data_IF_913282863234
#
_entry.id   IF_913282863234
#
_cell.length_a   1.000
_cell.length_b   1.000
_cell.length_c   1.000
_cell.angle_alpha   90.00
_cell.angle_beta   90.00
_cell.angle_gamma   90.00
#
_symmetry.space_group_name_H-M   'P 1'
#
loop_
_entity.id
_entity.type
_entity.pdbx_description
1 polymer ?
#
# COMPACT_ATOMS: atom_id res chain seq x y z
N UNK A 1 16.44 8.58 2.53
CA UNK A 1 15.48 7.58 2.53
C UNK A 1 15.91 6.35 1.26
N UNK A 2 16.45 5.02 1.72
CA UNK A 2 17.00 4.15 0.38
C UNK A 2 15.79 3.35 0.16
N UNK A 3 15.02 3.72 -1.09
CA UNK A 3 13.81 3.21 -1.84
C UNK A 3 14.15 1.82 -1.80
N UNK A 4 14.71 0.77 -1.78
CA UNK A 4 14.73 -0.32 -1.78
C UNK A 4 14.46 -0.67 -0.36
N UNK A 5 15.17 -0.16 0.72
CA UNK A 5 14.58 -0.90 1.64
C UNK A 5 13.16 -0.09 2.11
N UNK A 6 12.65 0.88 2.02
CA UNK A 6 11.31 1.11 2.02
C UNK A 6 9.97 0.23 1.35
N UNK A 7 10.67 -0.21 -0.04
CA UNK A 7 9.67 -1.26 -0.92
C UNK A 7 9.81 -2.33 0.03
N UNK A 8 11.02 -2.98 0.53
CA UNK A 8 11.12 -4.01 0.90
C UNK A 8 10.14 -4.35 2.80
N UNK A 9 10.04 -2.93 3.14
CA UNK A 9 9.35 -3.13 4.23
C UNK A 9 7.74 -2.86 3.88
N UNK A 10 7.38 -1.94 2.98
CA UNK A 10 6.10 -2.13 2.53
C UNK A 10 5.87 -3.75 1.95
N UNK A 11 6.55 -4.20 0.74
CA UNK A 11 6.10 -5.74 0.57
C UNK A 11 6.31 -6.92 1.81
N UNK A 12 6.61 -6.51 3.01
CA UNK A 12 6.69 -7.60 4.22
C UNK A 12 5.58 -6.87 4.87
N UNK A 13 5.83 -6.12 4.80
CA UNK A 13 4.14 -5.32 5.43
C UNK A 13 2.47 -6.05 5.01
N UNK A 14 2.69 -5.84 3.71
CA UNK A 14 1.75 -6.27 2.59
C UNK A 14 1.52 -7.92 2.81
N UNK A 15 2.48 -8.50 2.95
CA UNK A 15 2.76 -10.03 3.34
C UNK A 15 1.77 -10.14 4.60
N UNK A 16 2.64 -9.86 5.40
CA UNK A 16 1.97 -9.87 6.91
C UNK A 16 0.83 -9.63 7.15
N UNK A 17 -0.24 -8.58 6.49
CA UNK A 17 -1.49 -8.67 6.30
C UNK A 17 -2.36 -9.54 6.00
N UNK A 18 -1.41 -10.55 5.05
CA UNK A 18 -2.35 -11.62 4.22
C UNK A 18 -2.42 -12.67 5.18
N UNK A 19 -1.40 -12.89 5.67
CA UNK A 19 -1.61 -14.26 6.34
C UNK A 19 -2.06 -14.12 7.92
N UNK A 20 -2.51 -12.53 8.22
CA UNK A 20 -3.30 -12.30 9.25
C UNK A 20 -5.16 -12.33 8.64
N UNK A 21 -4.99 -12.15 7.70
CA UNK A 21 -6.86 -12.08 6.76
C UNK A 21 -6.86 -13.43 6.20
N UNK A 22 -6.79 -14.33 7.29
CA UNK A 22 -6.07 -15.79 6.41
C UNK A 22 -7.57 -16.21 5.66
N UNK A 23 -7.27 -15.97 3.90
CA UNK A 23 -8.44 -15.91 3.30
C UNK A 23 -9.34 -16.69 3.28
N UNK A 24 -10.40 -15.39 3.65
CA UNK A 24 -12.00 -16.16 3.70
C UNK A 24 -12.73 -16.70 2.67
N UNK A 25 -11.85 -16.09 2.25
CA UNK A 25 -12.93 -16.04 0.38
C UNK A 25 -12.62 -16.53 -1.00
N UNK A 26 -13.65 -16.82 -1.37
CA UNK A 26 -13.31 -18.13 -2.30
C UNK A 26 -12.91 -17.68 -3.62
N UNK A 27 -12.79 -15.96 -3.51
CA UNK A 27 -12.68 -15.16 -4.54
C UNK A 27 -10.79 -14.29 -4.53
N UNK A 28 -10.30 -14.73 -5.38
CA UNK A 28 -8.92 -14.38 -5.20
C UNK A 28 -8.83 -13.00 -5.25
N UNK A 29 -9.10 -12.14 -6.27
CA UNK A 29 -9.35 -10.82 -6.56
C UNK A 29 -9.83 -10.12 -5.58
N UNK A 30 -11.25 -10.46 -5.19
CA UNK A 30 -11.68 -9.57 -3.72
C UNK A 30 -10.86 -9.80 -2.67
N UNK A 31 -10.09 -10.27 -2.29
CA UNK A 31 -9.27 -10.94 -1.31
C UNK A 31 -8.22 -9.54 -1.59
N UNK A 32 -7.99 -9.75 -2.99
CA UNK A 32 -6.87 -8.62 -3.18
C UNK A 32 -6.90 -7.24 -3.04
N UNK A 33 -8.27 -7.12 -2.93
CA UNK A 33 -9.01 -5.67 -2.69
C UNK A 33 -8.91 -5.22 -1.32
N UNK A 34 -9.46 -6.61 -0.60
CA UNK A 34 -9.31 -6.62 1.04
C UNK A 34 -8.08 -6.31 1.57
N UNK A 35 -6.72 -7.04 0.83
CA UNK A 35 -5.51 -6.69 1.09
C UNK A 35 -5.24 -5.56 1.33
N UNK A 36 -5.23 -4.95 -0.50
CA UNK A 36 -5.28 -3.47 -0.67
C UNK A 36 -5.44 -2.24 0.40
N UNK A 37 -6.72 -2.84 0.18
CA UNK A 37 -7.64 -1.72 1.35
C UNK A 37 -7.32 -1.08 2.80
N UNK A 38 -7.13 -2.63 3.63
CA UNK A 38 -7.08 -2.78 4.60
C UNK A 38 -5.19 -2.24 5.29
N UNK A 39 -4.39 -2.40 4.11
CA UNK A 39 -3.04 -2.10 4.35
C UNK A 39 -2.96 -0.23 3.72
N UNK A 40 -3.64 0.02 3.10
CA UNK A 40 -3.35 1.43 3.24
C UNK A 40 -4.10 2.29 4.54
N UNK A 41 -5.36 1.39 4.99
CA UNK A 41 -6.19 2.03 5.72
C UNK A 41 -5.43 1.86 7.06
N UNK A 42 -5.35 0.79 7.55
CA UNK A 42 -4.19 0.39 8.40
C UNK A 42 -2.66 1.34 8.64
N UNK A 43 -2.00 1.92 7.25
CA UNK A 43 -0.76 2.62 7.22
C UNK A 43 -0.66 3.92 7.40
N UNK A 44 -2.25 4.18 7.39
CA UNK A 44 -2.77 5.64 8.05
C UNK A 44 -2.65 5.78 9.68
N UNK A 45 -3.62 4.70 10.03
CA UNK A 45 -3.66 4.44 11.93
C UNK A 45 -2.36 4.53 12.56
N UNK A 46 -1.11 3.36 12.06
CA UNK A 46 0.16 3.55 11.93
C UNK A 46 0.89 4.57 12.11
N UNK A 47 0.71 5.39 11.58
CA UNK A 47 1.31 6.44 11.30
C UNK A 47 2.37 6.75 10.18
N UNK A 48 2.21 5.75 9.69
CA UNK A 48 3.07 5.45 8.46
C UNK A 48 3.43 6.64 7.44
N UNK A 49 2.83 7.04 7.07
CA UNK A 49 2.16 8.05 6.47
C UNK A 49 2.71 9.23 6.69
N UNK A 50 2.85 9.83 8.21
CA UNK A 50 3.60 10.99 9.15
C UNK A 50 5.22 10.49 8.61
N UNK A 51 5.15 9.46 8.61
CA UNK A 51 6.88 9.41 8.53
C UNK A 51 7.91 9.96 7.27
N UNK A 52 6.52 10.07 6.36
CA UNK A 52 6.94 10.55 4.84
C UNK A 52 6.46 12.58 4.67
N UNK A 53 5.38 12.91 5.64
CA UNK A 53 5.35 13.89 5.81
C UNK A 53 6.49 14.71 6.87
N UNK A 54 6.71 14.08 8.12
CA UNK A 54 7.71 14.71 8.80
C UNK A 54 9.45 14.90 8.42
N UNK A 55 9.60 13.66 7.69
CA UNK A 55 10.53 13.60 6.77
C UNK A 55 10.96 14.92 6.21
N UNK A 56 10.15 16.04 4.99
CA UNK A 56 10.16 17.44 4.91
C UNK A 56 9.71 18.55 5.49
N UNK A 57 8.50 18.41 6.42
CA UNK A 57 8.16 19.66 7.02
C UNK A 57 7.18 19.42 8.19
N UNK A 58 7.73 18.54 8.99
CA UNK A 58 7.17 18.22 10.61
C UNK A 58 5.58 18.46 10.52
N UNK A 59 4.66 17.65 9.17
CA UNK A 59 3.58 18.06 9.48
C UNK A 59 2.56 16.69 9.43
N UNK A 60 1.57 16.61 9.56
CA UNK A 60 0.44 15.00 9.58
C UNK A 60 -0.30 15.15 8.25
N UNK A 61 -0.24 13.91 8.56
CA UNK A 61 -0.95 13.09 7.06
C UNK A 61 -2.64 13.69 7.52
N UNK A 62 -3.40 14.14 6.12
CA UNK A 62 -4.73 14.09 6.29
C UNK A 62 -5.25 12.91 5.82
N UNK A 63 -6.54 12.74 6.58
CA UNK A 63 -7.49 11.85 6.81
C UNK A 63 -8.61 12.20 5.78
N UNK A 64 -9.35 13.65 5.52
CA UNK A 64 -10.35 13.61 4.49
C UNK A 64 -10.61 12.95 3.55
N UNK A 65 -9.74 11.79 3.00
CA UNK A 65 -9.98 10.91 1.69
C UNK A 65 -9.13 9.84 1.84
N UNK A 66 -9.27 9.54 2.90
CA UNK A 66 -8.46 7.98 3.38
C UNK A 66 -8.87 6.80 3.30
N UNK A 67 -10.38 7.00 3.16
CA UNK A 67 -11.24 5.95 2.78
C UNK A 67 -11.53 5.42 1.40
N UNK A 68 -11.46 6.55 0.40
CA UNK A 68 -11.31 7.09 -1.22
C UNK A 68 -10.07 6.30 -1.61
N UNK A 69 -8.48 6.45 -1.10
CA UNK A 69 -7.49 6.43 -1.07
C UNK A 69 -7.38 5.01 -1.34
N UNK A 70 -7.84 4.31 -0.25
CA UNK A 70 -7.81 2.61 0.31
C UNK A 70 -8.71 2.35 -0.85
N UNK A 71 -9.62 2.81 -0.87
CA UNK A 71 -10.44 1.84 -2.31
C UNK A 71 -9.63 2.04 -3.83
N UNK A 72 -9.39 3.02 -4.37
CA UNK A 72 -8.01 3.09 -4.87
C UNK A 72 -7.23 2.29 -4.95
N UNK A 73 -6.47 2.08 -3.60
CA UNK A 73 -5.31 1.17 -3.40
C UNK A 73 -5.79 -0.21 -3.87
N UNK A 74 -6.91 -0.59 -3.04
CA UNK A 74 -7.48 -2.04 -3.44
C UNK A 74 -7.66 -2.00 -4.58
N UNK A 75 -8.37 -1.16 -5.10
CA UNK A 75 -8.33 -1.57 -6.96
C UNK A 75 -7.09 -1.65 -7.97
N UNK A 76 -6.09 -0.93 -7.36
CA UNK A 76 -4.50 -1.23 -7.98
C UNK A 76 -3.96 -2.38 -7.85
N UNK A 77 -4.37 -3.28 -6.09
CA UNK A 77 -3.90 -4.15 -5.89
C UNK A 77 -4.56 -5.11 -6.97
N UNK A 78 -6.51 -5.47 -7.52
CA UNK A 78 -6.58 -6.01 -8.05
C UNK A 78 -5.88 -6.28 -9.39
N UNK A 79 -5.80 -5.17 -10.38
CA UNK A 79 -5.03 -5.31 -11.48
C UNK A 79 -3.52 -5.59 -11.39
N UNK A 80 -2.62 -4.89 -10.43
CA UNK A 80 -1.14 -5.55 -10.28
C UNK A 80 -1.33 -7.28 -10.19
N UNK A 81 -1.72 -7.59 -9.18
CA UNK A 81 -2.11 -8.70 -8.24
C UNK A 81 -2.77 -9.74 -9.22
N UNK A 82 -4.15 -9.43 -9.96
CA UNK A 82 -4.24 -10.37 -10.84
C UNK A 82 -3.27 -10.87 -12.12
N UNK A 83 -2.61 -10.12 -12.41
CA UNK A 83 -1.78 -10.20 -13.44
C UNK A 83 -0.45 -11.33 -12.34
N UNK A 84 -0.27 -11.35 -11.19
CA UNK A 84 0.97 -12.08 -10.20
C UNK A 84 0.36 -12.86 -10.27
N UNK A 85 -0.61 -13.24 -9.58
CA UNK A 85 -1.54 -14.59 -9.18
C UNK A 85 -1.37 -15.42 -10.14
N UNK A 86 -1.22 -15.29 -11.15
CA UNK A 86 -0.98 -16.20 -12.83
C UNK A 86 0.78 -16.49 -12.81
N UNK A 87 0.81 -15.76 -12.40
CA UNK A 87 2.71 -16.57 -12.45
C UNK A 87 3.50 -16.87 -11.15
N UNK A 88 3.23 -16.36 -10.25
CA UNK A 88 3.36 -16.86 -8.91
C UNK A 88 2.75 -17.20 -7.50
N UNK A 89 3.00 -17.71 -6.65
CA UNK A 89 2.26 -18.29 -5.57
C UNK A 89 1.57 -17.12 -4.74
N UNK A 90 0.60 -17.73 -4.03
CA UNK A 90 -0.31 -16.10 -3.90
C UNK A 90 0.92 -15.51 -2.11
N UNK A 91 1.12 -16.05 -2.01
CA UNK A 91 2.15 -15.36 -0.35
C UNK A 91 3.06 -14.35 -1.36
N UNK A 92 3.67 -15.38 -2.19
CA UNK A 92 4.73 -14.52 -3.02
C UNK A 92 4.23 -12.98 -3.62
N UNK A 93 2.89 -13.43 -4.14
CA UNK A 93 2.32 -12.42 -4.99
C UNK A 93 2.14 -11.31 -3.92
N UNK A 94 1.37 -11.25 -3.13
CA UNK A 94 1.16 -10.40 -1.95
C UNK A 94 2.64 -8.98 -1.33
N UNK A 95 3.60 -9.84 -1.26
CA UNK A 95 5.06 -9.23 -1.18
C UNK A 95 5.01 -8.87 -2.33
N UNK A 96 5.53 -8.94 -3.46
CA UNK A 96 5.69 -8.60 -4.68
C UNK A 96 4.67 -7.22 -4.87
N UNK A 97 3.60 -7.64 -5.16
CA UNK A 97 2.61 -6.50 -5.22
C UNK A 97 3.13 -5.16 -4.77
N UNK A 98 2.70 -5.84 -3.05
CA UNK A 98 3.71 -4.41 -1.85
C UNK A 98 4.62 -3.83 -2.54
N UNK A 99 5.85 -4.09 -2.65
CA UNK A 99 6.95 -3.97 -3.37
C UNK A 99 6.98 -3.12 -4.45
N UNK A 100 6.18 -3.59 -5.74
CA UNK A 100 6.36 -3.09 -7.08
C UNK A 100 5.57 -1.87 -7.05
N UNK A 101 4.19 -1.82 -6.20
CA UNK A 101 3.29 -1.03 -5.81
C UNK A 101 4.21 0.02 -5.15
N UNK A 102 5.05 0.09 -4.26
CA UNK A 102 5.68 1.18 -3.68
C UNK A 102 6.87 1.77 -4.39
N UNK A 103 7.25 1.03 -5.67
CA UNK A 103 8.33 1.62 -6.08
C UNK A 103 7.74 2.37 -7.26
N UNK A 104 6.61 1.74 -7.81
CA UNK A 104 5.79 2.18 -9.01
C UNK A 104 5.35 3.82 -8.44
N UNK A 105 4.90 4.14 -7.08
CA UNK A 105 4.48 5.22 -7.05
C UNK A 105 5.59 6.14 -6.61
N UNK A 106 6.63 5.68 -6.04
CA UNK A 106 7.94 6.54 -6.08
C UNK A 106 8.09 7.24 -7.27
N UNK A 107 8.90 6.30 -8.40
CA UNK A 107 8.69 6.46 -9.86
C UNK A 107 7.68 7.57 -10.49
N UNK A 108 6.80 7.65 -10.00
CA UNK A 108 5.19 8.15 -10.89
C UNK A 108 5.22 9.86 -9.96
N UNK A 109 5.51 9.81 -9.20
CA UNK A 109 5.67 11.04 -7.79
C UNK A 109 4.40 11.01 -7.67
N UNK A 110 3.88 9.95 -7.32
CA UNK A 110 2.21 9.87 -6.38
C UNK A 110 2.91 10.22 -4.65
N UNK A 111 3.96 9.95 -4.17
CA UNK A 111 4.49 10.46 -2.83
C UNK A 111 5.01 11.85 -2.76
N UNK A 112 5.53 12.53 -4.03
CA UNK A 112 5.44 14.13 -3.91
C UNK A 112 4.20 14.46 -3.93
N UNK A 113 3.08 14.05 -4.83
CA UNK A 113 1.72 14.42 -5.22
C UNK A 113 1.25 14.31 -3.86
N UNK A 114 1.26 13.40 -3.00
CA UNK A 114 0.61 12.90 -1.38
C UNK A 114 1.36 14.45 -0.49
N UNK A 115 2.48 14.36 -0.79
CA UNK A 115 3.49 15.53 0.85
C UNK A 115 2.86 17.04 0.14
N UNK A 116 2.39 17.47 -1.13
CA UNK A 116 2.25 18.70 -1.43
C UNK A 116 0.49 18.89 -1.39
N UNK A 117 -0.33 17.72 -1.14
CA UNK A 117 -1.99 18.01 -1.16
C UNK A 117 -2.31 17.32 0.08
N UNK A 118 -1.48 16.62 0.95
CA UNK A 118 -2.05 15.69 2.22
C UNK A 118 -1.20 16.11 3.54
N UNK A 119 -0.11 16.45 3.50
CA UNK A 119 0.82 16.82 4.04
C UNK A 119 0.20 18.23 4.82
N UNK A 120 -0.77 18.57 6.13
CA UNK A 120 -0.54 19.79 6.64
C UNK A 120 0.19 20.00 8.17
N UNK A 121 0.06 21.17 8.30
CA UNK A 121 0.71 21.57 9.41
C UNK A 121 -0.09 21.51 10.74
#
# INVERSE_FOLDING_TARGET
MNLIIEALFVGFYTYLISLILINPFNNPYFYLFIIGFIKHFLSYYLNIQNYYCNYKNNYNADNSLLFTDSIYEGIVFIFIGGILIKIFNIHLTFFLIGFIFHISAEYIGLHKYFIMHRCIS
#
